data_IF_266724241398
#
_entry.id   IF_266724241398
#
_cell.length_a   1.000
_cell.length_b   1.000
_cell.length_c   1.000
_cell.angle_alpha   90.00
_cell.angle_beta   90.00
_cell.angle_gamma   90.00
#
_symmetry.space_group_name_H-M   'P 1'
#
loop_
_entity.id
_entity.type
_entity.pdbx_description
1 polymer ?
#
# COMPACT_ATOMS: atom_id res chain seq x y z
N UNK A 1 -11.40 19.05 -1.01
CA UNK A 1 -10.09 18.20 -0.83
C UNK A 1 -8.99 18.35 -1.96
N UNK A 2 -8.00 18.49 -1.56
CA UNK A 2 -6.73 18.84 -2.66
C UNK A 2 -6.31 17.66 -3.94
N UNK A 3 -6.58 16.52 -3.53
CA UNK A 3 -6.50 15.33 -4.33
C UNK A 3 -6.81 15.74 -6.05
N UNK A 4 -7.22 16.49 -6.56
CA UNK A 4 -7.71 17.25 -7.54
C UNK A 4 -7.10 18.84 -8.29
N UNK A 5 -6.70 19.53 -7.69
CA UNK A 5 -6.19 20.54 -7.31
C UNK A 5 -4.82 21.18 -7.24
N UNK A 6 -3.81 20.67 -6.98
CA UNK A 6 -2.31 20.61 -6.81
C UNK A 6 -1.93 19.32 -7.20
N UNK A 7 -0.50 19.76 -7.76
CA UNK A 7 0.54 18.75 -7.56
C UNK A 7 1.09 18.64 -5.84
N UNK A 8 1.08 17.50 -5.23
CA UNK A 8 1.75 17.44 -4.28
C UNK A 8 2.34 16.41 -3.90
N UNK A 9 2.90 15.67 -2.73
CA UNK A 9 3.81 14.85 -2.21
C UNK A 9 3.01 14.46 -1.04
N UNK A 10 2.68 12.70 -1.42
CA UNK A 10 2.15 11.79 0.13
C UNK A 10 3.76 11.58 0.65
N UNK A 11 3.89 12.37 1.59
CA UNK A 11 5.05 12.00 2.77
C UNK A 11 4.40 11.31 4.07
N UNK A 12 5.19 10.08 3.48
CA UNK A 12 5.69 9.40 4.73
C UNK A 12 7.52 10.12 5.42
N UNK A 13 7.65 11.09 5.38
CA UNK A 13 8.68 11.82 5.75
C UNK A 13 9.13 10.94 7.26
N UNK A 14 10.44 11.77 7.59
CA UNK A 14 11.13 11.54 8.83
C UNK A 14 10.21 11.93 10.20
N UNK A 15 9.23 13.29 10.27
CA UNK A 15 8.20 13.66 11.18
C UNK A 15 7.48 12.58 11.16
N UNK A 16 7.46 11.17 10.87
CA UNK A 16 6.51 10.75 11.07
C UNK A 16 6.99 9.44 11.76
N UNK A 17 8.39 9.47 11.97
CA UNK A 17 9.45 8.08 12.73
C UNK A 17 9.97 8.76 13.70
N UNK A 18 10.12 9.76 14.07
CA UNK A 18 11.18 10.20 15.50
C UNK A 18 10.35 11.20 16.45
N UNK A 19 10.94 11.18 17.47
CA UNK A 19 10.51 12.00 18.55
C UNK A 19 9.18 11.30 19.47
N UNK A 20 9.42 10.15 19.65
CA UNK A 20 8.90 9.39 20.69
C UNK A 20 7.47 8.95 20.02
N UNK A 21 7.24 9.28 18.63
CA UNK A 21 5.93 8.75 17.51
C UNK A 21 5.91 7.21 17.30
N UNK A 22 6.95 6.70 17.23
CA UNK A 22 7.22 5.42 17.28
C UNK A 22 7.79 5.20 15.41
N UNK A 23 8.38 4.47 15.41
CA UNK A 23 8.56 3.43 13.63
C UNK A 23 7.09 3.44 12.95
N UNK A 24 7.08 3.33 11.65
CA UNK A 24 5.82 3.44 11.10
C UNK A 24 4.91 1.77 11.01
N UNK A 25 5.90 0.94 11.43
CA UNK A 25 5.48 -0.85 11.61
C UNK A 25 4.66 -0.46 13.07
N UNK A 26 5.48 0.10 13.75
CA UNK A 26 4.76 -0.22 15.17
C UNK A 26 3.76 0.96 15.39
N UNK A 27 3.60 1.81 14.42
CA UNK A 27 2.00 2.32 14.90
C UNK A 27 0.98 1.82 14.38
N UNK A 28 1.14 0.53 13.27
CA UNK A 28 0.31 -0.26 12.62
C UNK A 28 0.07 -1.32 14.51
N UNK A 29 -1.27 -1.36 14.72
CA UNK A 29 -1.97 -1.80 15.77
C UNK A 29 -2.43 -3.42 15.48
N UNK A 30 -2.61 -4.14 16.53
CA UNK A 30 -2.49 -5.58 16.09
C UNK A 30 -0.44 -6.44 16.52
N UNK A 31 -0.42 -7.91 16.54
CA UNK A 31 0.89 -8.51 16.46
C UNK A 31 1.67 -8.50 15.85
N UNK A 32 2.55 -9.05 15.72
CA UNK A 32 3.31 -8.88 14.78
C UNK A 32 3.02 -9.28 13.59
N UNK A 33 2.49 -9.90 13.08
CA UNK A 33 1.86 -10.82 11.64
C UNK A 33 1.34 -9.76 11.15
N UNK A 34 0.39 -9.01 12.06
CA UNK A 34 -0.92 -8.13 11.67
C UNK A 34 -0.09 -6.98 11.61
N UNK A 35 0.75 -6.36 12.08
CA UNK A 35 1.76 -5.29 11.93
C UNK A 35 2.17 -4.91 10.59
N UNK A 36 2.93 -6.16 9.87
CA UNK A 36 3.26 -6.54 8.88
C UNK A 36 2.51 -6.57 7.64
N UNK A 37 1.07 -7.36 7.81
CA UNK A 37 0.06 -6.84 6.87
C UNK A 37 -0.74 -5.39 7.17
N UNK A 38 -1.05 -4.90 8.19
CA UNK A 38 -1.49 -3.58 7.84
C UNK A 38 -0.67 -2.78 7.34
N UNK A 39 0.77 -2.60 7.35
CA UNK A 39 1.95 -2.07 7.02
C UNK A 39 2.08 -2.01 5.41
N UNK A 40 2.07 -3.62 4.82
CA UNK A 40 1.67 -3.46 3.48
C UNK A 40 0.50 -3.13 2.93
N UNK A 41 -0.30 -2.64 3.74
CA UNK A 41 -2.07 -2.57 3.40
C UNK A 41 -1.66 -0.78 3.21
N UNK A 42 -0.87 -0.38 4.14
CA UNK A 42 -0.68 1.19 4.11
C UNK A 42 0.18 2.07 3.13
N UNK A 43 0.89 1.01 3.28
CA UNK A 43 1.91 1.43 1.77
C UNK A 43 1.70 1.17 -0.03
N UNK A 44 0.77 0.19 -0.11
CA UNK A 44 -0.07 -0.01 -0.94
C UNK A 44 -1.11 0.66 -0.99
N UNK A 45 -1.71 2.09 -0.06
CA UNK A 45 -2.79 3.30 -0.11
C UNK A 45 -1.86 3.76 -1.30
N UNK A 46 -0.54 4.56 -0.02
CA UNK A 46 0.51 5.55 -0.38
C UNK A 46 0.81 5.10 -1.49
N UNK A 47 1.02 4.02 -2.49
CA UNK A 47 1.68 4.15 -3.31
C UNK A 47 1.21 4.52 -4.82
N UNK A 48 -0.89 3.87 -4.56
CA UNK A 48 -1.65 3.69 -5.38
C UNK A 48 -2.14 4.85 -5.53
N UNK A 49 -2.90 5.52 -4.29
CA UNK A 49 -3.45 6.97 -3.98
C UNK A 49 -2.54 8.12 -5.08
N UNK A 50 -3.35 8.89 -5.56
CA UNK A 50 -3.14 10.22 -6.21
C UNK A 50 -1.97 10.78 -5.70
N UNK A 51 -0.62 11.85 -6.33
CA UNK A 51 0.52 12.17 -5.59
C UNK A 51 1.64 11.65 -5.88
N UNK A 52 2.79 12.41 -5.69
CA UNK A 52 3.97 11.90 -5.83
C UNK A 52 4.43 11.09 -4.26
N UNK A 53 5.27 10.45 -4.50
CA UNK A 53 5.44 9.37 -3.52
C UNK A 53 6.47 9.89 -2.85
N UNK A 54 6.96 9.65 -1.53
CA UNK A 54 8.17 9.75 -0.68
C UNK A 54 7.51 8.67 0.67
N UNK A 55 8.41 7.79 0.40
CA UNK A 55 8.67 7.11 1.87
C UNK A 55 9.99 6.98 2.66
N UNK A 56 9.85 7.52 3.60
CA UNK A 56 11.22 7.70 4.49
C UNK A 56 12.02 6.38 4.30
N UNK A 57 13.38 6.67 5.07
CA UNK A 57 14.53 5.30 5.17
C UNK A 57 14.19 4.95 5.98
N UNK A 58 14.09 2.86 5.80
CA UNK A 58 13.84 2.06 6.92
C UNK A 58 11.91 1.75 7.45
N UNK A 59 11.26 2.61 6.42
CA UNK A 59 9.52 1.86 6.28
C UNK A 59 9.97 0.69 5.41
N UNK A 60 10.88 0.81 4.78
CA UNK A 60 10.67 -0.35 3.63
C UNK A 60 10.99 -1.65 4.02
N UNK A 61 11.91 -1.61 5.34
CA UNK A 61 12.50 -3.11 5.90
C UNK A 61 11.76 -3.17 7.00
N UNK A 62 10.77 -2.34 7.44
CA UNK A 62 10.01 -2.71 8.76
C UNK A 62 10.15 -2.54 9.66
N UNK A 63 11.60 -1.47 10.31
CA UNK A 63 12.58 -1.26 11.19
C UNK A 63 11.20 -1.18 12.33
N UNK A 64 11.15 -2.05 13.40
CA UNK A 64 10.79 -1.49 14.68
C UNK A 64 11.36 -0.39 15.85
N UNK A 65 12.42 0.29 15.50
CA UNK A 65 13.26 1.00 16.07
C UNK A 65 12.65 2.65 15.59
N UNK A 66 12.35 3.90 16.02
CA UNK A 66 12.29 5.10 15.54
C UNK A 66 13.66 5.29 14.98
N UNK A 67 13.60 5.83 13.72
CA UNK A 67 14.91 6.85 13.05
C UNK A 67 15.41 7.44 13.84
N UNK A 68 16.80 7.13 13.79
CA UNK A 68 17.71 8.47 14.76
C UNK A 68 19.19 8.67 13.71
N UNK A 69 19.22 10.17 13.60
CA UNK A 69 20.34 10.63 12.73
C UNK A 69 21.71 9.82 13.34
N UNK A 70 21.89 9.65 14.54
CA UNK A 70 23.46 8.98 15.06
C UNK A 70 23.28 7.61 14.70
N UNK A 71 22.41 6.99 14.49
CA UNK A 71 22.74 5.60 14.24
C UNK A 71 22.34 5.44 12.51
N UNK A 72 22.87 4.05 12.32
CA UNK A 72 22.21 3.00 11.23
C UNK A 72 21.17 2.95 11.03
N UNK A 73 20.58 2.48 10.22
CA UNK A 73 19.18 1.25 9.88
C UNK A 73 19.38 0.15 10.35
N UNK A 74 18.21 -0.07 10.95
CA UNK A 74 18.49 -1.90 11.75
C UNK A 74 18.58 -3.00 10.40
N UNK A 75 19.57 -2.76 9.61
CA UNK A 75 19.83 -3.70 9.05
C UNK A 75 19.46 -5.47 9.04
N UNK A 76 19.89 -5.36 10.38
CA UNK A 76 20.06 -6.72 10.92
C UNK A 76 18.45 -7.34 11.27
N UNK A 77 16.79 -6.51 11.21
CA UNK A 77 16.17 -7.07 11.20
C UNK A 77 16.12 -7.57 9.59
N UNK A 78 16.94 -7.70 8.69
CA UNK A 78 16.57 -8.60 7.30
C UNK A 78 17.08 -10.13 7.81
N UNK A 79 17.87 -10.63 8.83
CA UNK A 79 17.38 -11.80 9.40
C UNK A 79 16.25 -12.71 9.01
N UNK A 80 15.17 -12.13 9.31
CA UNK A 80 14.10 -12.39 10.04
C UNK A 80 12.87 -12.64 8.40
N UNK A 81 12.27 -13.53 8.22
CA UNK A 81 11.31 -13.61 6.83
C UNK A 81 10.53 -12.33 6.94
N UNK A 82 9.73 -11.87 7.76
CA UNK A 82 8.86 -10.79 7.81
C UNK A 82 9.24 -10.04 7.12
N UNK A 83 10.26 -9.31 7.79
CA UNK A 83 11.45 -8.29 6.99
C UNK A 83 11.63 -8.55 5.75
N UNK A 84 12.41 -9.05 5.06
CA UNK A 84 12.79 -9.70 3.93
C UNK A 84 11.35 -9.63 3.32
N UNK A 85 10.57 -10.14 3.34
CA UNK A 85 9.16 -10.41 2.44
C UNK A 85 8.63 -9.29 2.07
N UNK A 86 8.29 -8.41 3.34
CA UNK A 86 8.30 -6.74 3.45
C UNK A 86 8.87 -5.77 2.38
N UNK A 87 10.39 -6.14 2.48
CA UNK A 87 11.04 -5.38 1.62
C UNK A 87 11.01 -6.02 -0.22
N UNK A 88 10.81 -7.37 -0.12
CA UNK A 88 10.16 -7.79 -1.73
C UNK A 88 8.97 -7.28 -1.87
N UNK A 89 8.16 -7.42 -1.48
CA UNK A 89 6.78 -6.94 -1.52
C UNK A 89 7.18 -4.98 -1.94
N UNK A 90 7.45 -4.43 -1.21
CA UNK A 90 7.64 -2.61 -1.42
C UNK A 90 8.31 -2.47 -2.79
N UNK A 91 9.47 -3.79 -3.17
CA UNK A 91 10.47 -3.49 -4.20
C UNK A 91 9.30 -3.47 -5.39
N UNK A 92 8.58 -5.08 -5.21
CA UNK A 92 7.49 -5.19 -6.74
C UNK A 92 6.36 -3.63 -6.42
N UNK A 93 5.87 -3.08 -5.65
CA UNK A 93 5.29 -2.11 -5.54
C UNK A 93 5.34 -0.89 -6.38
N UNK A 94 6.58 -0.83 -6.01
CA UNK A 94 7.56 0.16 -6.61
C UNK A 94 7.59 -0.16 -8.05
N UNK A 95 7.95 -0.95 -8.19
CA UNK A 95 8.16 -1.31 -10.05
C UNK A 95 6.43 -1.68 -10.38
N UNK A 96 5.51 -1.61 -10.08
CA UNK A 96 4.18 -1.43 -10.32
C UNK A 96 3.89 0.03 -10.37
N UNK A 97 4.08 0.71 -9.42
CA UNK A 97 3.97 2.20 -10.03
C UNK A 97 5.05 2.65 -10.94
N UNK A 98 6.22 2.23 -11.45
CA UNK A 98 7.18 2.90 -12.49
C UNK A 98 6.66 2.44 -13.64
N UNK A 99 5.67 0.84 -14.12
CA UNK A 99 5.60 0.01 -14.77
C UNK A 99 4.01 1.08 -15.52
N UNK A 100 2.91 0.70 -14.58
CA UNK A 100 1.61 1.21 -14.87
C UNK A 100 1.17 2.74 -14.75
N UNK A 101 1.05 3.88 -16.41
CA UNK A 101 1.24 4.57 -16.01
C UNK A 101 -0.39 5.28 -15.51
N UNK A 102 -1.52 4.70 -15.07
CA UNK A 102 -2.72 5.18 -14.19
C UNK A 102 -1.93 5.47 -12.80
N UNK A 103 -0.93 4.81 -12.21
CA UNK A 103 -0.71 5.28 -10.88
C UNK A 103 0.30 6.76 -11.17
N UNK A 104 1.03 7.02 -11.84
CA UNK A 104 1.85 8.31 -11.97
C UNK A 104 1.15 9.18 -13.10
N UNK A 105 1.09 8.76 -13.96
CA UNK A 105 0.11 9.94 -15.23
C UNK A 105 -0.96 10.66 -14.45
N UNK A 106 -0.34 12.45 -14.42
CA UNK A 106 -1.16 13.19 -13.42
C UNK A 106 -1.84 14.39 -14.46
N UNK A 107 -1.62 13.84 -15.64
CA UNK A 107 -1.93 14.51 -16.98
C UNK A 107 -3.65 14.57 -17.12
N UNK A 108 -4.06 13.54 -16.38
CA UNK A 108 -5.43 13.31 -16.61
C UNK A 108 -6.78 13.34 -14.99
N UNK A 109 -6.09 13.99 -14.50
CA UNK A 109 -6.27 14.89 -13.42
C UNK A 109 -7.74 14.19 -12.47
N UNK A 110 -8.86 14.56 -12.58
CA UNK A 110 -9.97 14.07 -12.41
C UNK A 110 -10.36 12.92 -12.93
N UNK A 111 -10.28 12.48 -13.99
CA UNK A 111 -10.63 11.24 -14.42
C UNK A 111 -9.50 10.32 -14.46
N UNK A 112 -8.50 10.07 -13.59
CA UNK A 112 -7.80 9.69 -13.46
C UNK A 112 -7.82 8.57 -11.78
N UNK A 113 -8.85 9.24 -11.49
CA UNK A 113 -8.97 8.58 -10.17
C UNK A 113 -10.42 8.43 -10.02
N UNK A 114 -11.22 7.76 -9.60
CA UNK A 114 -12.65 7.45 -9.12
C UNK A 114 -12.90 6.38 -8.08
N UNK A 115 -13.50 6.72 -6.75
CA UNK A 115 -13.59 5.83 -5.89
C UNK A 115 -14.83 4.76 -6.14
N UNK A 116 -14.63 3.77 -5.68
CA UNK A 116 -15.79 2.47 -5.77
C UNK A 116 -16.44 2.32 -4.35
N UNK A 117 -15.29 2.51 -3.38
CA UNK A 117 -15.64 2.01 -1.90
C UNK A 117 -15.36 3.10 -1.37
N UNK A 118 -15.73 3.99 -0.66
CA UNK A 118 -14.86 5.25 0.03
C UNK A 118 -15.68 5.19 1.76
N UNK A 119 -16.89 4.81 2.31
CA UNK A 119 -17.86 5.02 3.22
C UNK A 119 -18.00 3.68 4.09
N UNK A 120 -16.98 2.59 3.54
CA UNK A 120 -17.44 1.56 4.31
C UNK A 120 -16.89 1.26 5.76
N UNK A 121 -17.55 2.00 6.26
CA UNK A 121 -16.84 1.84 8.10
C UNK A 121 -17.06 0.37 8.65
N UNK A 122 -17.87 -0.19 8.40
CA UNK A 122 -18.10 -1.68 8.79
C UNK A 122 -17.34 -2.28 9.03
N UNK A 123 -16.89 -2.53 7.36
CA UNK A 123 -15.72 -3.61 7.02
C UNK A 123 -14.55 -2.94 6.78
N UNK A 124 -14.28 -1.76 7.16
CA UNK A 124 -12.97 -1.18 6.99
C UNK A 124 -12.13 -1.25 5.17
N UNK A 125 -12.98 -1.49 4.46
CA UNK A 125 -12.40 -1.62 3.21
C UNK A 125 -13.02 -0.23 2.48
N UNK A 126 -11.80 0.15 1.42
CA UNK A 126 -11.65 1.04 0.63
C UNK A 126 -11.29 0.35 -0.86
N UNK A 127 -11.86 0.76 -1.70
CA UNK A 127 -11.76 0.79 -3.05
C UNK A 127 -12.21 1.66 -4.08
N UNK A 128 -11.04 1.61 -4.65
CA UNK A 128 -10.72 3.02 -6.13
C UNK A 128 -10.63 2.76 -7.13
N UNK A 129 -10.69 3.22 -8.48
CA UNK A 129 -9.96 2.87 -10.09
C UNK A 129 -9.01 4.33 -9.99
N UNK A 130 -7.55 3.51 -10.63
CA UNK A 130 -6.88 4.31 -11.15
C UNK A 130 -7.00 4.04 -12.17
N UNK A 131 -6.68 5.24 -13.36
CA UNK A 131 -6.64 5.14 -15.21
C UNK A 131 -5.96 6.02 -15.65
N UNK A 132 -5.55 5.32 -16.64
CA UNK A 132 -4.77 6.47 -17.50
C UNK A 132 -5.67 6.09 -19.24
N UNK A 133 -4.68 6.51 -20.37
CA UNK A 133 -5.54 6.30 -21.48
C UNK A 133 -5.85 4.61 -21.59
N UNK A 134 -4.60 3.89 -21.59
CA UNK A 134 -4.75 2.74 -21.79
C UNK A 134 -5.04 1.64 -21.05
N UNK A 135 -5.35 1.96 -19.61
CA UNK A 135 -5.60 1.17 -18.71
C UNK A 135 -6.16 1.25 -17.37
N UNK A 136 -6.96 0.51 -16.15
CA UNK A 136 -7.93 0.98 -15.39
C UNK A 136 -7.20 -0.20 -14.83
N UNK A 137 -6.47 0.34 -13.38
CA UNK A 137 -6.15 -0.72 -11.92
C UNK A 137 -7.31 -0.33 -11.32
N UNK A 138 -8.06 -1.76 -10.46
CA UNK A 138 -9.08 -1.32 -9.59
C UNK A 138 -8.33 -2.04 -8.23
N UNK A 139 -7.94 -1.07 -7.59
CA UNK A 139 -7.40 -1.16 -5.76
C UNK A 139 -8.47 -1.37 -4.85
N UNK A 140 -8.23 -2.23 -4.02
CA UNK A 140 -9.34 -3.01 -3.05
C UNK A 140 -7.91 -3.46 -1.74
N UNK A 141 -8.50 -2.06 -0.71
CA UNK A 141 -8.02 -2.08 0.38
C UNK A 141 -8.62 -3.03 1.52
N UNK A 142 -8.41 -3.65 2.13
CA UNK A 142 -8.75 -4.33 3.31
C UNK A 142 -7.89 -3.87 4.42
N UNK A 143 -8.57 -2.83 5.50
CA UNK A 143 -7.60 -2.47 6.81
C UNK A 143 -8.23 -3.21 8.10
N UNK A 144 -9.59 -4.08 7.49
CA UNK A 144 -9.89 -5.22 9.05
C UNK A 144 -8.46 -6.45 8.73
N UNK A 145 -8.61 -7.49 10.18
CA UNK A 145 -7.62 -8.25 10.26
C UNK A 145 -8.23 -9.52 10.14
N UNK A 146 -9.43 -9.56 9.19
CA UNK A 146 -10.32 -10.98 8.78
C UNK A 146 -10.55 -10.68 7.63
N UNK A 147 -11.05 -12.02 6.77
CA UNK A 147 -11.41 -12.13 5.44
C UNK A 147 -12.90 -11.85 5.58
N UNK A 148 -13.64 -10.81 4.07
CA UNK A 148 -14.96 -10.72 4.27
C UNK A 148 -15.42 -11.86 2.67
N UNK A 149 -15.90 -12.66 3.27
CA UNK A 149 -16.46 -13.53 2.87
C UNK A 149 -17.67 -13.02 1.77
N UNK A 150 -17.95 -13.02 0.14
CA UNK A 150 -18.60 -12.58 -0.64
C UNK A 150 -18.97 -11.19 -0.51
N UNK A 151 -17.75 -10.66 -0.22
CA UNK A 151 -18.09 -8.71 -0.11
C UNK A 151 -18.02 -8.56 -1.93
N UNK A 152 -19.07 -7.40 -2.20
CA UNK A 152 -19.68 -7.00 -3.55
C UNK A 152 -18.98 -5.93 -3.92
N UNK A 153 -18.53 -5.18 -4.92
CA UNK A 153 -18.12 -3.94 -5.56
C UNK A 153 -19.47 -4.16 -6.45
N UNK A 154 -20.22 -2.85 -6.74
CA UNK A 154 -20.60 -2.49 -8.29
C UNK A 154 -19.35 -1.48 -8.75
N UNK A 155 -18.97 -2.27 -9.53
CA UNK A 155 -17.77 -2.43 -10.66
C UNK A 155 -18.38 -2.58 -12.22
N UNK A 156 -17.63 -2.39 -13.61
CA UNK A 156 -17.80 -2.46 -14.66
C UNK A 156 -18.05 -4.22 -14.89
N UNK A 157 -18.70 -5.05 -16.00
CA UNK A 157 -18.39 -6.44 -15.89
C UNK A 157 -16.93 -6.54 -16.61
N UNK A 158 -16.46 -7.58 -16.49
CA UNK A 158 -14.78 -7.59 -17.43
C UNK A 158 -14.15 -8.40 -16.79
N UNK A 159 -13.31 -8.92 -17.48
CA UNK A 159 -12.04 -9.84 -17.08
C UNK A 159 -11.52 -9.05 -15.94
N UNK A 160 -10.40 -9.50 -14.86
CA UNK A 160 -10.12 -8.99 -14.00
C UNK A 160 -8.74 -9.65 -13.60
N UNK A 161 -7.57 -9.40 -13.98
CA UNK A 161 -6.31 -10.25 -13.69
C UNK A 161 -5.93 -9.41 -12.14
N UNK A 162 -5.59 -10.38 -11.14
CA UNK A 162 -4.96 -10.36 -9.86
C UNK A 162 -3.85 -10.16 -10.10
N UNK A 163 -3.32 -8.81 -10.30
CA UNK A 163 -1.76 -8.50 -10.30
C UNK A 163 -0.60 -8.05 -9.26
N UNK A 164 -1.28 -8.28 -8.22
CA UNK A 164 -0.23 -8.00 -6.83
C UNK A 164 -1.65 -7.81 -5.50
N UNK A 165 -1.38 -9.50 -4.89
CA UNK A 165 -1.67 -9.50 -3.74
C UNK A 165 -1.11 -9.38 -2.48
N UNK A 166 -1.37 -9.03 -1.35
CA UNK A 166 -0.38 -8.75 -0.35
C UNK A 166 -0.01 -9.63 0.79
N UNK A 167 -1.42 -10.69 0.67
CA UNK A 167 -1.50 -11.92 0.89
C UNK A 167 -1.05 -12.87 0.43
N UNK A 168 -0.33 -13.05 -0.73
CA UNK A 168 0.46 -13.65 -1.54
C UNK A 168 1.35 -14.62 -0.37
N UNK A 169 1.68 -15.90 -0.84
CA UNK A 169 2.24 -16.53 -0.15
C UNK A 169 3.95 -16.13 -0.39
N UNK A 170 4.34 -15.89 -1.44
CA UNK A 170 5.46 -14.86 -1.61
C UNK A 170 5.73 -13.76 -0.69
N UNK A 171 5.03 -13.00 -0.38
CA UNK A 171 5.06 -11.87 0.96
C UNK A 171 4.68 -12.51 2.14
N UNK A 172 4.83 -13.69 2.69
CA UNK A 172 4.30 -14.39 4.00
C UNK A 172 3.08 -14.04 4.13
N UNK A 173 1.91 -13.97 2.82
CA UNK A 173 0.14 -14.34 3.58
C UNK A 173 0.10 -15.41 3.46
N UNK A 174 -1.08 -15.69 3.01
CA UNK A 174 -2.35 -17.12 3.16
C UNK A 174 -2.56 -17.91 1.55
N UNK A 175 -2.63 -17.30 0.68
CA UNK A 175 -3.20 -16.77 -0.45
C UNK A 175 -2.21 -17.20 -1.49
N UNK A 176 -2.83 -17.77 -2.92
CA UNK A 176 -2.07 -17.58 -4.31
C UNK A 176 -2.95 -17.19 -5.25
N UNK A 177 -3.27 -15.84 -5.20
CA UNK A 177 -4.56 -15.21 -5.97
C UNK A 177 -3.69 -14.76 -7.14
N UNK A 178 -2.32 -13.91 -7.37
CA UNK A 178 -1.93 -13.51 -8.36
C UNK A 178 -2.27 -14.29 -9.59
N UNK A 179 -1.97 -13.48 -10.48
CA UNK A 179 -2.38 -13.97 -12.41
C UNK A 179 -3.58 -14.90 -12.02
N UNK A 180 -4.40 -14.77 -11.36
CA UNK A 180 -6.28 -15.46 -11.55
C UNK A 180 -6.88 -14.14 -11.74
N UNK A 181 -7.80 -14.61 -12.89
CA UNK A 181 -8.95 -13.68 -13.33
C UNK A 181 -10.11 -13.88 -13.22
#
# INVERSE_FOLDING_TARGET
TYIFSEHYVLALSHDEVVHLKKSLIDKVPGEYDQKFAGLKTYLTYMMTHPGKKLNFMGNEIGQFREWDENRELDWSVLQFERHQTLQNYIKVLQQLYLTHPSLYDDTRYWDGFEWVVVNDNEHSVFAYKRKSQDETLLVILNFAYCEWHNYTLDIEKGDYEVILCSEDLKYSGSKSLEGKT
#
